data_IF_534303264935
#
_entry.id   IF_534303264935
#
_cell.length_a   1.000
_cell.length_b   1.000
_cell.length_c   1.000
_cell.angle_alpha   90.00
_cell.angle_beta   90.00
_cell.angle_gamma   90.00
#
_symmetry.space_group_name_H-M   'P 1'
#
loop_
_entity.id
_entity.type
_entity.pdbx_description
1 polymer ?
#
# COMPACT_ATOMS: atom_id res chain seq x y z
N UNK A 1 -11.26 14.84 -14.92
CA UNK A 1 -10.56 15.22 -13.35
C UNK A 1 -8.84 14.54 -13.88
N UNK A 2 -8.82 16.06 -12.57
CA UNK A 2 -7.10 16.02 -12.58
C UNK A 2 -6.42 14.84 -12.03
N UNK A 3 -5.37 14.14 -12.95
CA UNK A 3 -4.34 13.33 -12.33
C UNK A 3 -4.01 13.38 -11.03
N UNK A 4 -3.96 14.02 -10.36
CA UNK A 4 -3.35 14.36 -8.40
C UNK A 4 -5.06 13.55 -8.16
N UNK A 5 -6.27 14.24 -8.40
CA UNK A 5 -7.45 14.03 -7.68
C UNK A 5 -7.79 12.45 -7.62
N UNK A 6 -7.59 12.26 -8.94
CA UNK A 6 -7.35 10.43 -9.40
C UNK A 6 -6.61 9.60 -8.47
N UNK A 7 -5.11 10.26 -8.04
CA UNK A 7 -4.33 9.85 -7.38
C UNK A 7 -5.03 9.46 -5.70
N UNK A 8 -5.17 10.46 -5.19
CA UNK A 8 -5.78 11.12 -4.17
C UNK A 8 -6.97 9.80 -3.42
N UNK A 9 -8.08 9.61 -4.49
CA UNK A 9 -9.40 9.46 -4.20
C UNK A 9 -8.86 7.75 -4.01
N UNK A 10 -7.90 7.22 -5.08
CA UNK A 10 -7.85 6.09 -5.31
C UNK A 10 -6.98 5.84 -3.63
N UNK A 11 -6.00 6.30 -3.17
CA UNK A 11 -5.17 6.30 -2.08
C UNK A 11 -5.95 5.86 -0.80
N UNK A 12 -6.53 6.82 -0.78
CA UNK A 12 -7.95 7.25 -0.01
C UNK A 12 -8.90 5.93 0.42
N UNK A 13 -9.04 5.00 -0.59
CA UNK A 13 -9.81 4.37 -0.83
C UNK A 13 -9.29 3.31 -0.14
N UNK A 14 -7.88 2.70 -1.42
CA UNK A 14 -6.94 1.40 -0.86
C UNK A 14 -6.84 1.60 0.52
N UNK A 15 -6.43 2.70 1.32
CA UNK A 15 -5.81 3.27 2.93
C UNK A 15 -7.32 2.80 3.76
N UNK A 16 -8.74 2.87 3.17
CA UNK A 16 -9.78 3.00 4.23
C UNK A 16 -9.72 1.24 4.43
N UNK A 17 -10.18 0.52 2.86
CA UNK A 17 -9.72 -0.57 2.59
C UNK A 17 -8.68 -1.69 3.56
N UNK A 18 -7.16 -0.77 3.46
CA UNK A 18 -6.37 -1.48 4.32
C UNK A 18 -6.83 -1.83 5.66
N UNK A 19 -7.30 -0.10 6.21
CA UNK A 19 -7.54 -0.33 7.66
C UNK A 19 -8.77 -1.29 8.29
N UNK A 20 -10.09 -1.22 7.16
CA UNK A 20 -11.07 -2.31 7.38
C UNK A 20 -10.67 -3.87 7.62
N UNK A 21 -9.62 -4.15 6.73
CA UNK A 21 -8.95 -5.40 6.57
C UNK A 21 -8.66 -6.27 7.84
N UNK A 22 -6.89 -4.76 7.97
CA UNK A 22 -6.47 -5.20 9.37
C UNK A 22 -6.85 -4.72 10.95
N UNK A 23 -7.84 -4.06 10.81
CA UNK A 23 -8.03 -3.35 12.17
C UNK A 23 -9.37 -4.23 12.56
N UNK A 24 -10.31 -5.42 11.35
CA UNK A 24 -11.52 -5.68 12.18
C UNK A 24 -11.07 -7.31 12.86
N UNK A 25 -11.52 -7.72 13.70
CA UNK A 25 -11.28 -8.60 14.44
C UNK A 25 -11.21 -9.80 13.42
N UNK A 26 -10.65 -10.89 13.59
CA UNK A 26 -9.84 -12.27 13.22
C UNK A 26 -11.20 -12.86 12.70
N UNK A 27 -12.24 -13.04 13.69
CA UNK A 27 -13.36 -13.49 13.31
C UNK A 27 -14.11 -13.62 12.91
N UNK A 28 -14.51 -12.44 12.56
CA UNK A 28 -15.19 -11.54 11.38
C UNK A 28 -14.96 -11.61 9.92
N UNK A 29 -13.57 -12.16 9.96
CA UNK A 29 -13.25 -12.15 8.45
C UNK A 29 -13.39 -13.36 7.46
N UNK A 30 -13.50 -13.19 6.33
CA UNK A 30 -13.34 -14.83 5.72
C UNK A 30 -11.86 -15.47 6.02
N UNK A 31 -12.24 -16.58 5.46
CA UNK A 31 -10.85 -16.76 5.51
C UNK A 31 -10.28 -16.73 4.23
N UNK A 32 -8.54 -16.44 3.99
CA UNK A 32 -8.01 -16.12 3.56
C UNK A 32 -6.58 -16.19 3.36
N UNK A 33 -5.74 -16.80 2.69
CA UNK A 33 -4.48 -16.47 2.38
C UNK A 33 -3.64 -16.13 3.18
N UNK A 34 -2.69 -16.51 4.20
CA UNK A 34 -1.10 -15.92 4.81
C UNK A 34 -1.24 -14.61 4.97
N UNK A 35 -1.39 -13.93 6.40
CA UNK A 35 -1.42 -12.53 6.13
C UNK A 35 -0.53 -11.52 6.14
N UNK A 36 0.80 -12.21 5.73
CA UNK A 36 2.25 -11.65 5.27
C UNK A 36 1.69 -11.08 3.57
N UNK A 37 1.23 -12.56 3.27
CA UNK A 37 0.93 -11.98 1.84
C UNK A 37 0.03 -11.31 1.52
N UNK A 38 -1.25 -10.75 2.13
CA UNK A 38 -2.35 -9.55 1.90
C UNK A 38 -1.13 -8.50 2.52
N UNK A 39 -0.48 -7.78 3.34
CA UNK A 39 0.05 -7.31 3.96
C UNK A 39 0.84 -6.71 2.69
N UNK A 40 1.78 -7.48 2.17
CA UNK A 40 2.43 -7.37 0.84
C UNK A 40 1.90 -6.77 0.10
N UNK A 41 0.78 -7.12 -0.57
CA UNK A 41 0.11 -7.10 -1.90
C UNK A 41 -0.57 -5.69 -1.62
N UNK A 42 -1.17 -5.30 -0.46
CA UNK A 42 -1.98 -4.52 -0.33
C UNK A 42 -1.23 -3.26 -0.26
N UNK A 43 0.28 -3.41 0.62
CA UNK A 43 1.22 -1.79 0.71
C UNK A 43 1.58 -1.66 -0.81
N UNK A 44 2.15 -2.84 -1.78
CA UNK A 44 2.06 -2.66 -3.17
C UNK A 44 1.24 -1.85 -3.94
N UNK A 45 0.10 -2.24 -3.53
CA UNK A 45 -1.42 -1.56 -4.42
C UNK A 45 -1.42 -0.21 -3.85
N UNK A 46 -1.23 0.16 -2.23
CA UNK A 46 -1.67 1.63 -2.06
C UNK A 46 -0.55 2.36 -2.83
N UNK A 47 0.94 2.04 -3.30
CA UNK A 47 1.67 3.18 -3.62
C UNK A 47 1.35 3.29 -4.64
N UNK A 48 0.96 2.62 -5.47
CA UNK A 48 1.51 2.33 -7.33
C UNK A 48 0.11 3.51 -7.36
N UNK A 49 -1.05 4.38 -7.04
CA UNK A 49 -1.92 5.33 -7.95
C UNK A 49 -0.79 6.71 -7.66
N UNK A 50 -0.09 7.31 -6.22
CA UNK A 50 0.84 8.24 -6.35
C UNK A 50 1.99 7.88 -7.44
N UNK A 51 2.44 7.18 -7.46
CA UNK A 51 3.90 6.47 -7.63
C UNK A 51 3.76 6.63 -9.32
N UNK A 52 2.29 6.27 -9.80
CA UNK A 52 2.23 6.43 -11.61
C UNK A 52 1.64 7.87 -11.90
N UNK A 53 0.71 8.01 -11.29
CA UNK A 53 -0.20 9.14 -11.80
C UNK A 53 0.44 10.92 -11.06
N UNK A 54 1.83 10.62 -10.34
CA UNK A 54 1.93 11.72 -9.52
C UNK A 54 3.68 11.16 -9.15
N UNK A 55 4.72 10.80 -10.30
CA UNK A 55 6.01 10.30 -10.12
C UNK A 55 7.05 10.90 -9.14
N UNK A 56 6.78 12.47 -9.16
CA UNK A 56 7.44 13.49 -8.12
C UNK A 56 7.25 13.15 -6.79
N UNK A 57 6.06 12.95 -6.68
CA UNK A 57 5.93 12.12 -4.83
C UNK A 57 6.14 11.13 -4.29
N UNK A 58 6.48 10.52 -5.60
CA UNK A 58 6.79 8.65 -5.00
C UNK A 58 7.41 8.79 -3.61
N UNK A 59 8.36 9.26 -3.13
CA UNK A 59 8.84 9.47 -1.98
C UNK A 59 8.15 9.65 -0.96
N UNK A 60 7.44 10.66 -1.23
CA UNK A 60 6.46 10.71 0.17
C UNK A 60 5.33 9.73 0.17
N UNK A 61 4.79 9.13 -0.64
CA UNK A 61 3.59 8.29 -0.47
C UNK A 61 4.47 6.64 0.08
N UNK A 62 5.88 6.68 -0.11
CA UNK A 62 6.69 5.65 0.25
C UNK A 62 6.63 5.74 1.77
N UNK A 63 6.70 6.71 2.52
CA UNK A 63 7.01 7.10 4.15
C UNK A 63 5.75 7.40 4.60
N UNK A 64 4.54 7.71 3.65
CA UNK A 64 3.41 7.64 4.66
C UNK A 64 2.93 6.13 4.43
N UNK A 65 3.05 5.26 3.29
CA UNK A 65 2.54 4.30 3.57
C UNK A 65 3.97 3.25 4.77
N UNK A 66 4.77 3.52 5.02
CA UNK A 66 5.99 3.10 5.77
C UNK A 66 4.87 3.17 7.24
N UNK A 67 4.88 4.77 7.67
CA UNK A 67 4.49 4.49 8.73
C UNK A 67 2.77 4.50 9.22
N UNK A 68 1.94 4.65 7.74
CA UNK A 68 0.61 3.95 8.37
C UNK A 68 0.55 2.65 8.44
N UNK A 69 1.81 1.64 8.00
CA UNK A 69 1.73 -0.36 8.46
C UNK A 69 2.01 -0.26 9.63
N UNK A 70 3.31 0.63 10.08
CA UNK A 70 3.53 1.02 11.56
C UNK A 70 2.74 1.39 12.71
N UNK A 71 1.51 2.46 12.11
CA UNK A 71 0.58 2.85 12.83
C UNK A 71 -0.39 1.20 13.31
N UNK A 72 -0.68 0.98 11.86
CA UNK A 72 -1.56 -0.08 11.61
C UNK A 72 -1.58 -1.45 13.13
N UNK A 73 0.31 -1.76 12.59
CA UNK A 73 0.91 -2.89 14.11
C UNK A 73 0.60 -2.09 15.34
N UNK A 74 0.79 -1.00 15.89
CA UNK A 74 0.72 -0.41 17.32
C UNK A 74 -1.27 -0.64 17.44
N UNK A 75 -2.22 -0.39 16.50
CA UNK A 75 -3.57 -0.60 16.94
C UNK A 75 -4.06 -1.77 17.11
N UNK A 76 -3.62 -2.65 15.98
CA UNK A 76 -3.92 -4.48 16.46
C UNK A 76 -4.22 -4.87 17.75
N UNK A 77 -3.33 -4.70 18.51
CA UNK A 77 -3.68 -5.54 19.59
C UNK A 77 -4.53 -4.80 20.37
N UNK A 78 -4.99 -3.48 20.25
CA UNK A 78 -6.19 -3.12 20.93
C UNK A 78 -7.79 -3.43 19.95
N UNK A 79 -7.72 -3.93 19.10
CA UNK A 79 -8.83 -4.75 18.30
C UNK A 79 -8.98 -6.10 17.92
N UNK A 80 -8.48 -7.05 18.60
CA UNK A 80 -8.06 -8.45 18.58
C UNK A 80 -7.58 -8.87 17.53
N UNK A 81 -6.06 -8.24 17.57
CA UNK A 81 -5.52 -8.54 15.93
C UNK A 81 -3.79 -8.46 16.73
N UNK A 82 -2.98 -9.64 16.07
CA UNK A 82 -1.91 -9.91 16.32
C UNK A 82 -1.30 -9.01 15.58
N UNK A 83 -0.43 -7.70 16.66
CA UNK A 83 0.16 -7.25 16.04
C UNK A 83 1.78 -7.83 15.72
N UNK A 84 2.32 -8.03 14.59
CA UNK A 84 3.38 -8.64 14.43
C UNK A 84 4.62 -7.93 13.88
N UNK A 85 5.70 -7.77 13.90
CA UNK A 85 6.84 -6.98 13.16
C UNK A 85 7.16 -7.34 12.32
N UNK A 86 7.19 -8.74 11.90
CA UNK A 86 6.59 -9.51 10.12
C UNK A 86 5.97 -8.52 8.88
N UNK A 87 4.73 -8.61 9.90
CA UNK A 87 3.63 -7.84 9.38
C UNK A 87 4.31 -6.47 8.60
N UNK A 88 4.79 -5.80 9.60
CA UNK A 88 5.23 -4.40 9.33
C UNK A 88 6.13 -4.49 8.02
N UNK A 89 7.48 -5.28 8.29
CA UNK A 89 8.07 -5.80 7.32
C UNK A 89 7.77 -6.08 5.79
N UNK A 90 6.56 -6.77 5.63
CA UNK A 90 5.75 -6.92 4.66
C UNK A 90 4.97 -6.10 4.42
N UNK A 91 4.08 -4.82 5.10
CA UNK A 91 4.09 -4.00 4.49
C UNK A 91 4.98 -2.78 3.77
N UNK A 92 6.16 -2.83 4.54
CA UNK A 92 7.58 -1.83 4.07
C UNK A 92 7.74 -2.65 2.74
N UNK A 93 8.21 -3.46 2.83
CA UNK A 93 8.32 -4.57 1.31
C UNK A 93 7.70 -4.46 0.01
N UNK A 94 6.24 -4.75 0.71
CA UNK A 94 4.82 -4.18 -0.61
C UNK A 94 5.26 -3.32 -1.25
N UNK A 95 5.69 -1.93 -0.17
CA UNK A 95 5.57 -0.33 -0.73
C UNK A 95 6.92 -0.59 -1.45
N UNK A 96 7.59 -1.10 -1.15
CA UNK A 96 9.39 -1.02 -2.32
C UNK A 96 8.67 -1.38 -3.67
N UNK A 97 8.14 -2.71 -3.51
CA UNK A 97 7.92 -3.19 -5.26
C UNK A 97 7.11 -2.93 -5.31
N UNK A 98 5.87 -1.95 -5.08
CA UNK A 98 4.79 -1.32 -5.83
C UNK A 98 5.88 0.12 -6.33
N UNK A 99 6.90 0.14 -5.71
CA UNK A 99 7.37 1.75 -6.29
C UNK A 99 8.63 1.21 -7.51
N UNK A 100 8.95 -0.15 -7.00
CA UNK A 100 10.08 -0.62 -8.09
C UNK A 100 9.04 -0.77 -9.09
N UNK A 101 7.62 -1.27 -9.62
CA UNK A 101 6.80 -1.77 -10.60
C UNK A 101 6.42 -0.52 -11.04
N UNK A 102 6.06 0.59 -10.75
CA UNK A 102 5.77 1.76 -10.32
C UNK A 102 7.00 2.57 -11.77
N UNK A 103 8.31 2.43 -11.46
CA UNK A 103 9.20 2.67 -12.12
C UNK A 103 9.62 2.21 -13.30
N UNK A 104 9.24 1.16 -13.06
CA UNK A 104 9.55 0.16 -14.24
C UNK A 104 8.35 0.27 -15.53
N UNK A 105 6.83 0.26 -14.98
CA UNK A 105 5.98 1.20 -15.73
C UNK A 105 6.00 2.32 -16.33
N UNK A 106 6.94 3.51 -15.80
CA UNK A 106 6.81 4.74 -16.28
C UNK A 106 7.99 4.85 -17.30
N UNK A 107 9.26 3.96 -17.04
CA UNK A 107 10.06 4.13 -17.94
C UNK A 107 10.03 3.27 -19.49
N UNK A 108 9.29 2.49 -19.03
CA UNK A 108 8.76 1.44 -20.70
C UNK A 108 8.19 2.59 -21.32
N UNK A 109 6.76 3.40 -20.60
CA UNK A 109 6.03 4.11 -21.33
C UNK A 109 6.94 4.98 -21.95
N UNK A 110 8.03 5.74 -21.26
CA UNK A 110 8.41 6.89 -21.95
C UNK A 110 9.57 6.75 -22.41
N UNK A 111 9.83 5.24 -22.84
CA UNK A 111 10.53 4.96 -23.94
C UNK A 111 10.08 4.58 -25.40
N UNK A 112 8.91 4.06 -25.15
CA UNK A 112 7.67 3.89 -26.23
C UNK A 112 7.39 5.19 -26.49
N UNK A 113 7.53 6.47 -25.99
CA UNK A 113 6.57 7.46 -26.43
C UNK A 113 8.02 7.92 -27.25
N UNK A 114 9.12 7.62 -26.97
CA UNK A 114 10.53 8.48 -27.79
C UNK A 114 10.81 7.44 -28.64
N UNK A 115 9.87 6.54 -28.99
CA UNK A 115 10.62 5.84 -30.68
C UNK A 115 9.41 6.79 -31.62
#
# INVERSE_FOLDING_TARGET
>A
MKASNIAIYLTLSFGIAIAWGTLTPLKELPAMPGDKTQHFVAFCVFVLPVSLLLPARTWLIFVIAVLYGGLIEIIQPYVNRHGELGDFWADAGGAVIGVVISRIILTRMKRNKGD
#
